data_IF_498007731144
#
_entry.id   IF_498007731144
#
_cell.length_a   1.000
_cell.length_b   1.000
_cell.length_c   1.000
_cell.angle_alpha   90.00
_cell.angle_beta   90.00
_cell.angle_gamma   90.00
#
_symmetry.space_group_name_H-M   'P 1'
#
loop_
_entity.id
_entity.type
_entity.pdbx_description
1 polymer ?
#
# COMPACT_ATOMS: atom_id res chain seq x y z
N UNK A 1 -55.32 28.91 -64.63
CA UNK A 1 -53.98 28.74 -65.26
C UNK A 1 -52.74 29.45 -64.23
N UNK A 2 -51.77 28.43 -64.63
CA UNK A 2 -50.22 28.35 -64.49
C UNK A 2 -49.49 29.87 -64.33
N UNK A 3 -49.06 29.84 -62.62
CA UNK A 3 -47.95 31.01 -62.81
C UNK A 3 -46.66 30.46 -62.57
N UNK A 4 -46.23 30.25 -63.50
CA UNK A 4 -44.54 29.99 -63.97
C UNK A 4 -43.49 30.55 -63.16
N UNK A 5 -42.75 29.65 -62.24
CA UNK A 5 -41.74 30.23 -61.62
C UNK A 5 -40.73 30.76 -62.43
N UNK A 6 -40.46 32.14 -62.04
CA UNK A 6 -39.43 32.45 -62.83
C UNK A 6 -38.29 33.28 -61.13
N UNK A 7 -37.18 31.99 -61.32
CA UNK A 7 -36.16 32.28 -60.63
C UNK A 7 -35.81 33.24 -59.63
N UNK A 8 -36.38 32.99 -58.29
CA UNK A 8 -35.93 33.74 -57.25
C UNK A 8 -34.21 32.72 -57.00
N UNK A 9 -32.94 33.87 -57.73
CA UNK A 9 -32.19 33.64 -56.71
C UNK A 9 -31.86 34.14 -55.72
N UNK A 10 -32.36 33.40 -54.49
CA UNK A 10 -32.02 33.47 -53.36
C UNK A 10 -30.33 33.79 -52.44
N UNK A 11 -30.27 35.28 -52.89
CA UNK A 11 -28.84 35.47 -52.15
C UNK A 11 -28.83 34.77 -50.99
N UNK A 12 -28.06 33.49 -50.52
CA UNK A 12 -27.76 32.87 -49.49
C UNK A 12 -27.05 33.52 -48.68
N UNK A 13 -27.11 35.15 -48.04
CA UNK A 13 -26.86 35.59 -47.22
C UNK A 13 -27.25 35.77 -45.86
N UNK A 14 -26.90 34.47 -45.02
CA UNK A 14 -27.20 34.34 -43.88
C UNK A 14 -25.70 33.22 -43.20
N UNK A 15 -24.73 34.40 -42.85
CA UNK A 15 -23.84 33.70 -41.99
C UNK A 15 -24.78 32.84 -41.05
N UNK A 16 -24.60 31.52 -41.06
CA UNK A 16 -24.99 30.48 -39.96
C UNK A 16 -23.97 30.67 -38.84
N UNK A 17 -23.56 31.65 -38.38
CA UNK A 17 -22.81 31.10 -37.25
C UNK A 17 -22.49 30.02 -36.91
N UNK A 18 -21.23 28.87 -37.07
CA UNK A 18 -20.88 28.08 -36.53
C UNK A 18 -21.18 27.78 -35.31
N UNK A 19 -21.64 28.24 -34.16
CA UNK A 19 -21.90 28.19 -32.89
C UNK A 19 -21.99 26.50 -33.08
N UNK A 20 -20.53 25.42 -33.09
CA UNK A 20 -20.30 24.62 -32.38
C UNK A 20 -20.56 25.15 -30.98
N UNK A 21 -22.07 25.16 -30.49
CA UNK A 21 -22.12 24.00 -29.38
C UNK A 21 -21.64 22.89 -29.09
N UNK A 22 -20.51 23.26 -28.33
CA UNK A 22 -19.51 22.61 -27.61
C UNK A 22 -20.27 21.70 -26.73
N UNK A 23 -21.17 20.69 -27.24
CA UNK A 23 -22.17 20.11 -26.31
C UNK A 23 -21.06 19.39 -25.34
N UNK A 24 -20.36 20.48 -24.32
CA UNK A 24 -19.55 19.70 -22.86
C UNK A 24 -20.55 18.26 -22.72
N UNK A 25 -20.18 17.07 -22.98
CA UNK A 25 -20.57 15.91 -22.29
C UNK A 25 -20.53 16.33 -20.68
N UNK A 26 -21.74 16.00 -20.19
CA UNK A 26 -22.15 15.94 -18.77
C UNK A 26 -20.86 14.95 -18.26
N UNK A 27 -20.10 15.28 -17.70
CA UNK A 27 -18.72 15.02 -17.47
C UNK A 27 -19.29 13.63 -16.47
N UNK A 28 -19.04 12.32 -15.98
CA UNK A 28 -19.76 11.45 -15.25
C UNK A 28 -18.13 11.27 -14.97
N UNK A 29 -18.29 11.12 -13.32
CA UNK A 29 -16.38 11.39 -12.86
C UNK A 29 -16.92 9.87 -12.19
N UNK A 30 -16.24 8.83 -11.83
CA UNK A 30 -15.60 8.07 -11.31
C UNK A 30 -15.09 7.85 -9.98
N UNK A 31 -15.15 6.95 -8.88
CA UNK A 31 -14.13 6.97 -7.98
C UNK A 31 -13.24 5.71 -8.13
N UNK A 32 -12.18 5.93 -7.51
CA UNK A 32 -10.81 5.29 -7.61
C UNK A 32 -10.10 5.18 -6.58
N UNK A 33 -10.43 3.94 -6.03
CA UNK A 33 -9.86 3.78 -4.71
C UNK A 33 -8.55 3.30 -4.40
N UNK A 34 -7.65 4.11 -4.20
CA UNK A 34 -6.01 3.26 -4.22
C UNK A 34 -5.88 3.12 -2.33
N UNK A 35 -5.16 1.59 -2.57
CA UNK A 35 -4.91 1.20 -1.05
C UNK A 35 -3.46 0.50 -1.05
N UNK A 36 -2.85 0.42 -0.20
CA UNK A 36 -1.51 0.09 -0.27
C UNK A 36 -1.43 -1.28 0.65
N UNK A 37 -0.73 -2.39 0.58
CA UNK A 37 -0.38 -3.68 1.60
C UNK A 37 0.54 -4.20 1.59
N UNK A 38 1.44 -3.94 2.94
CA UNK A 38 1.21 -3.65 4.65
C UNK A 38 0.91 -1.88 4.25
N UNK A 39 0.61 -1.09 4.91
CA UNK A 39 0.69 0.13 4.91
C UNK A 39 2.09 1.04 5.17
N UNK A 40 2.87 -0.20 5.96
CA UNK A 40 4.19 0.30 5.87
C UNK A 40 5.25 0.05 5.02
N UNK A 41 4.69 -0.78 3.70
CA UNK A 41 5.92 -0.84 2.65
C UNK A 41 6.13 0.14 1.60
N UNK A 42 5.17 1.33 1.55
CA UNK A 42 5.63 1.78 0.22
C UNK A 42 4.58 3.19 0.44
N UNK A 43 4.28 4.13 -0.48
CA UNK A 43 3.61 4.90 -0.89
C UNK A 43 3.06 5.07 -2.47
N UNK A 44 1.85 5.08 -2.30
CA UNK A 44 0.75 5.73 -4.08
C UNK A 44 1.20 7.06 -4.44
N UNK A 45 1.69 7.54 -5.63
CA UNK A 45 1.20 8.26 -6.38
C UNK A 45 0.17 8.13 -7.06
N UNK A 46 -0.90 9.19 -7.13
CA UNK A 46 -0.91 10.53 -6.58
C UNK A 46 -1.49 10.58 -5.61
N UNK A 47 -1.44 9.09 -4.47
CA UNK A 47 -1.68 9.20 -3.36
C UNK A 47 -2.88 8.17 -2.39
N UNK A 48 -2.66 7.72 -1.42
CA UNK A 48 -3.67 6.28 -1.13
C UNK A 48 -4.82 7.01 -0.61
N UNK A 49 -6.28 6.56 -1.23
CA UNK A 49 -7.27 7.26 -0.93
C UNK A 49 -8.21 7.16 -2.26
N UNK A 50 -9.48 7.88 -2.09
CA UNK A 50 -10.52 7.77 -3.09
C UNK A 50 -10.02 8.82 -4.08
N UNK A 51 -9.66 8.62 -5.44
CA UNK A 51 -10.16 9.89 -6.03
C UNK A 51 -10.77 10.06 -7.37
N UNK A 52 -12.00 11.08 -7.64
CA UNK A 52 -12.80 11.37 -8.69
C UNK A 52 -11.98 11.33 -9.82
N UNK A 53 -11.85 10.65 -11.31
CA UNK A 53 -11.55 10.70 -12.13
C UNK A 53 -12.61 10.83 -13.51
N UNK A 54 -12.46 11.32 -14.08
CA UNK A 54 -13.46 11.85 -15.36
C UNK A 54 -13.50 9.93 -16.09
N UNK A 55 -14.63 10.17 -16.23
CA UNK A 55 -14.98 8.81 -17.01
C UNK A 55 -14.34 8.41 -18.13
N UNK A 56 -14.31 7.40 -18.70
CA UNK A 56 -13.05 6.82 -19.81
C UNK A 56 -11.44 7.29 -20.09
N UNK A 57 -11.30 8.11 -18.67
CA UNK A 57 -9.99 8.52 -19.07
C UNK A 57 -9.04 7.49 -18.26
N UNK A 58 -7.82 7.40 -18.26
CA UNK A 58 -6.32 6.66 -18.11
C UNK A 58 -5.89 7.63 -17.13
N UNK A 59 -5.77 6.91 -15.89
CA UNK A 59 -5.09 7.24 -14.75
C UNK A 59 -3.69 6.65 -14.34
N UNK A 60 -2.41 7.19 -14.36
CA UNK A 60 -1.48 6.79 -14.08
C UNK A 60 -1.28 6.63 -12.51
N UNK A 61 -0.56 5.75 -12.46
CA UNK A 61 -0.36 4.78 -10.75
C UNK A 61 1.30 4.87 -10.83
N UNK A 62 1.74 5.01 -9.90
CA UNK A 62 3.37 4.64 -9.08
C UNK A 62 2.87 4.03 -7.90
N UNK A 63 3.68 2.96 -7.56
CA UNK A 63 4.05 2.31 -6.76
C UNK A 63 5.64 2.83 -6.27
N UNK A 64 5.57 3.44 -4.60
CA UNK A 64 7.39 3.63 -4.38
C UNK A 64 7.48 2.97 -3.51
N UNK A 65 8.32 1.82 -3.20
CA UNK A 65 8.47 0.94 -1.44
C UNK A 65 9.17 1.85 -0.99
N UNK A 66 9.42 1.60 0.23
CA UNK A 66 10.32 2.04 1.29
C UNK A 66 11.26 1.13 1.44
N UNK A 67 12.09 1.56 2.27
CA UNK A 67 13.34 1.06 2.45
C UNK A 67 13.18 -0.20 3.20
N UNK A 68 13.65 -1.49 2.91
CA UNK A 68 13.37 -2.71 3.00
C UNK A 68 12.24 -3.42 2.72
N UNK A 69 10.94 -2.50 1.28
CA UNK A 69 10.46 -3.12 0.99
C UNK A 69 10.49 -3.01 -0.65
N UNK A 70 10.08 -3.89 -1.05
CA UNK A 70 9.89 -4.22 -2.73
C UNK A 70 8.69 -4.13 -3.06
N UNK A 71 7.88 -3.63 -4.27
CA UNK A 71 6.78 -3.69 -4.88
C UNK A 71 7.03 -4.98 -5.55
N UNK A 72 5.45 -5.36 -5.27
CA UNK A 72 5.11 -6.96 -5.85
C UNK A 72 4.31 -6.92 -7.07
N UNK A 73 3.23 -6.59 -6.21
CA UNK A 73 1.99 -6.69 -7.70
C UNK A 73 1.01 -5.05 -7.34
N UNK A 74 0.50 -5.15 -8.06
CA UNK A 74 -1.30 -4.35 -8.71
C UNK A 74 -2.30 -5.58 -8.49
N UNK A 75 -3.08 -5.40 -7.42
CA UNK A 75 -4.47 -5.96 -7.32
C UNK A 75 -5.54 -4.78 -8.28
N UNK A 76 -6.54 -5.48 -9.08
CA UNK A 76 -7.54 -4.64 -9.38
C UNK A 76 -7.66 -4.73 -10.86
N UNK A 77 -8.08 -3.36 -11.55
CA UNK A 77 -8.06 -3.54 -13.09
C UNK A 77 -6.99 -2.32 -13.61
N UNK A 78 -5.89 -3.30 -13.99
CA UNK A 78 -4.33 -2.34 -14.18
C UNK A 78 -3.97 -2.78 -15.69
N UNK A 79 -3.11 -1.73 -16.19
CA UNK A 79 -3.20 -1.86 -17.75
C UNK A 79 -1.60 -2.95 -17.35
N UNK A 80 -0.79 -3.07 -16.29
CA UNK A 80 0.34 -4.20 -16.29
C UNK A 80 0.36 -4.17 -14.76
N UNK A 81 0.10 -5.23 -14.09
CA UNK A 81 -0.11 -5.47 -12.61
C UNK A 81 1.44 -5.63 -11.94
N UNK A 82 2.46 -5.70 -12.79
CA UNK A 82 3.50 -6.50 -12.23
C UNK A 82 4.66 -5.25 -12.49
N UNK A 83 4.02 -4.21 -13.36
CA UNK A 83 4.68 -2.58 -13.52
C UNK A 83 4.45 -1.83 -12.19
N UNK A 84 5.49 -1.21 -11.13
CA UNK A 84 5.63 -0.49 -10.52
C UNK A 84 5.02 0.90 -11.29
N UNK A 85 4.82 0.69 -12.34
CA UNK A 85 3.96 2.23 -13.02
C UNK A 85 3.29 1.94 -14.23
N UNK A 86 1.74 1.67 -13.96
CA UNK A 86 0.74 1.45 -14.29
C UNK A 86 -0.53 2.45 -14.56
N UNK A 87 -1.17 1.96 -15.50
CA UNK A 87 -2.50 2.89 -16.03
C UNK A 87 -3.59 2.44 -15.86
N UNK A 88 -4.58 3.16 -15.35
CA UNK A 88 -5.87 2.34 -14.73
C UNK A 88 -6.75 3.17 -15.98
N UNK A 89 -7.87 1.98 -16.54
CA UNK A 89 -8.67 3.04 -17.37
C UNK A 89 -9.72 3.33 -17.02
N UNK A 90 -10.29 3.93 -16.43
CA UNK A 90 -11.07 4.30 -15.66
C UNK A 90 -12.59 4.60 -16.27
N UNK A 91 -13.75 3.15 -16.11
CA UNK A 91 -14.26 2.89 -17.08
C UNK A 91 -15.67 2.89 -15.62
N UNK A 92 -14.99 2.29 -14.56
CA UNK A 92 -16.49 2.40 -13.54
C UNK A 92 -15.64 2.53 -12.21
N UNK A 93 -16.49 2.86 -11.14
CA UNK A 93 -15.79 2.51 -10.24
C UNK A 93 -14.77 1.85 -9.62
N UNK A 94 -13.40 2.10 -9.20
CA UNK A 94 -12.35 0.74 -9.17
C UNK A 94 -11.40 0.61 -7.69
N UNK A 95 -11.05 -0.31 -7.55
CA UNK A 95 -10.23 -0.67 -6.45
C UNK A 95 -8.93 -0.86 -6.78
N UNK A 96 -8.12 -0.59 -6.42
CA UNK A 96 -6.56 -0.69 -7.06
C UNK A 96 -5.50 -0.90 -5.92
N UNK A 97 -5.20 -1.95 -5.46
CA UNK A 97 -4.15 -2.37 -4.56
C UNK A 97 -2.68 -2.36 -4.73
N UNK A 98 -1.63 -1.78 -4.17
CA UNK A 98 -0.30 -1.75 -4.30
C UNK A 98 0.01 -2.98 -3.37
N UNK A 99 0.74 -4.04 -3.69
CA UNK A 99 1.02 -5.22 -2.68
C UNK A 99 2.90 -4.84 -2.57
N UNK A 100 2.81 -5.13 -1.73
CA UNK A 100 4.48 -4.59 -0.90
C UNK A 100 4.99 -6.07 -0.21
N UNK A 101 6.43 -6.50 -0.43
CA UNK A 101 7.19 -7.34 0.52
C UNK A 101 8.23 -7.09 1.08
N UNK A 102 8.88 -7.54 2.14
CA UNK A 102 10.14 -7.07 3.06
C UNK A 102 10.70 -7.50 2.31
N UNK A 103 11.99 -6.83 1.70
CA UNK A 103 13.27 -7.27 0.68
C UNK A 103 14.43 -7.83 1.80
N UNK A 104 14.60 -8.86 1.73
CA UNK A 104 15.77 -9.83 2.36
C UNK A 104 16.33 -8.92 2.14
N UNK A 105 17.61 -7.85 2.37
CA UNK A 105 19.63 -7.64 2.36
C UNK A 105 19.92 -8.85 2.47
N UNK A 106 20.28 -9.39 1.61
CA UNK A 106 21.76 -10.51 1.69
C UNK A 106 22.63 -9.36 2.76
N UNK A 107 22.94 -9.35 3.65
CA UNK A 107 24.00 -8.94 4.24
C UNK A 107 25.40 -9.72 3.95
N UNK A 108 26.20 -9.50 2.80
CA UNK A 108 27.65 -9.90 1.98
C UNK A 108 28.07 -10.43 3.54
N UNK A 109 28.13 -11.71 3.28
CA UNK A 109 28.83 -12.47 4.30
C UNK A 109 30.54 -12.46 4.10
N UNK A 110 31.18 -11.47 4.46
CA UNK A 110 32.16 -11.37 4.69
C UNK A 110 32.53 -12.29 5.26
N UNK A 111 33.06 -13.26 4.93
CA UNK A 111 34.20 -14.44 4.85
C UNK A 111 35.22 -14.39 3.72
N UNK A 112 35.90 -13.53 4.21
CA UNK A 112 37.26 -12.86 3.73
C UNK A 112 37.82 -14.11 2.93
N UNK A 113 37.81 -14.60 1.98
CA UNK A 113 38.41 -15.63 1.12
C UNK A 113 39.83 -15.15 0.66
N UNK A 114 40.87 -15.81 2.00
CA UNK A 114 42.21 -15.53 1.68
C UNK A 114 42.79 -17.22 1.50
N UNK A 115 43.36 -17.34 0.33
CA UNK A 115 44.75 -17.64 0.03
C UNK A 115 45.48 -17.29 -1.29
N UNK A 116 47.16 -17.18 -0.98
CA UNK A 116 47.64 -18.16 -1.20
C UNK A 116 48.62 -17.75 -0.05
N UNK A 117 49.32 -19.29 0.32
CA UNK A 117 50.54 -19.17 1.63
C UNK A 117 51.44 -18.21 1.32
N UNK A 118 51.86 -17.60 2.42
CA UNK A 118 53.60 -17.36 2.17
C UNK A 118 54.44 -18.30 3.33
N UNK A 119 55.01 -19.28 2.77
CA UNK A 119 56.21 -19.62 3.79
C UNK A 119 57.01 -19.01 4.31
N UNK A 120 57.15 -18.75 5.88
CA UNK A 120 58.39 -18.13 6.23
C UNK A 120 58.59 -17.44 7.88
N UNK A 121 59.23 -18.68 8.50
CA UNK A 121 59.67 -17.84 9.81
C UNK A 121 59.11 -18.63 10.89
N UNK A 122 60.06 -19.13 11.53
CA UNK A 122 59.65 -19.68 12.93
C UNK A 122 59.62 -18.75 14.04
N UNK A 123 59.38 -18.63 14.99
CA UNK A 123 59.92 -18.35 16.96
C UNK A 123 58.64 -18.52 17.41
N UNK A 124 59.90 -19.75 18.68
CA UNK A 124 58.72 -19.85 19.50
C UNK A 124 59.20 -19.13 20.42
N UNK A 125 57.72 -18.48 21.10
CA UNK A 125 57.09 -17.40 22.14
C UNK A 125 57.11 -18.85 23.40
N UNK A 126 58.00 -18.51 24.32
CA UNK A 126 58.32 -18.77 25.33
C UNK A 126 57.13 -18.46 26.17
N UNK A 127 56.32 -19.29 27.43
CA UNK A 127 55.58 -18.86 28.18
C UNK A 127 56.04 -18.22 28.93
N UNK A 128 56.20 -16.62 29.19
CA UNK A 128 56.10 -15.85 30.28
C UNK A 128 55.42 -16.44 31.26
N UNK A 129 56.04 -17.07 32.04
CA UNK A 129 55.73 -17.58 33.36
C UNK A 129 55.08 -15.91 34.24
N UNK A 130 54.18 -15.54 34.29
CA UNK A 130 53.85 -14.64 35.39
C UNK A 130 53.05 -15.28 36.56
N UNK A 131 53.84 -15.16 37.76
CA UNK A 131 53.68 -15.97 38.68
C UNK A 131 52.70 -16.35 39.41
N UNK A 132 51.72 -17.87 39.08
CA UNK A 132 50.77 -17.55 40.37
C UNK A 132 51.09 -17.11 41.82
N UNK A 133 50.47 -16.33 42.06
CA UNK A 133 49.78 -16.22 43.39
C UNK A 133 48.74 -15.36 43.92
N UNK A 134 47.91 -15.92 43.94
CA UNK A 134 46.53 -15.35 44.76
C UNK A 134 45.12 -16.39 44.44
N UNK A 135 44.66 -16.62 45.34
CA UNK A 135 43.77 -17.78 45.74
C UNK A 135 42.40 -17.55 45.47
N UNK A 136 42.08 -18.79 45.19
CA UNK A 136 40.31 -18.76 44.54
C UNK A 136 39.59 -17.80 43.25
N UNK A 137 39.08 -18.49 42.26
CA UNK A 137 38.68 -19.94 42.09
C UNK A 137 38.37 -20.68 40.70
N UNK A 138 38.64 -21.39 40.65
CA UNK A 138 38.48 -22.36 39.13
C UNK A 138 36.81 -22.37 39.34
N UNK A 139 36.21 -21.98 38.32
CA UNK A 139 34.74 -22.71 38.64
C UNK A 139 34.37 -22.92 36.96
N UNK A 140 33.71 -23.77 36.34
CA UNK A 140 33.64 -24.40 34.70
C UNK A 140 32.77 -23.71 34.32
N UNK A 141 32.60 -23.82 32.82
CA UNK A 141 31.60 -23.52 31.69
C UNK A 141 30.54 -23.46 31.86
N UNK A 142 29.69 -22.31 31.50
CA UNK A 142 28.77 -22.16 30.94
C UNK A 142 28.42 -20.92 30.15
N UNK A 143 28.18 -21.90 28.35
CA UNK A 143 26.94 -20.43 27.37
C UNK A 143 26.34 -19.79 28.20
N UNK A 144 25.84 -18.79 27.52
CA UNK A 144 24.52 -17.75 27.68
C UNK A 144 24.77 -16.73 27.24
N UNK A 145 24.01 -16.31 26.14
CA UNK A 145 22.80 -16.24 26.13
C UNK A 145 22.51 -14.77 26.15
N UNK A 146 23.26 -13.51 25.63
CA UNK A 146 22.91 -11.80 25.71
C UNK A 146 21.25 -11.93 25.57
N UNK A 147 20.61 -11.74 26.75
CA UNK A 147 19.42 -11.34 26.87
C UNK A 147 19.12 -9.93 26.36
N UNK A 148 18.14 -9.96 25.18
CA UNK A 148 17.86 -8.89 24.54
C UNK A 148 16.47 -8.31 25.31
N UNK A 149 16.83 -7.17 25.82
CA UNK A 149 15.73 -6.60 26.76
C UNK A 149 15.25 -5.63 25.27
N UNK A 150 14.55 -6.10 24.58
CA UNK A 150 13.27 -6.04 23.94
C UNK A 150 12.80 -4.58 24.23
N UNK A 151 11.82 -3.61 24.04
CA UNK A 151 11.39 -2.89 24.58
C UNK A 151 9.58 -3.45 25.17
N UNK A 152 9.35 -3.15 26.05
CA UNK A 152 8.42 -4.06 27.23
C UNK A 152 7.19 -3.19 26.43
N UNK A 153 6.73 -3.59 25.60
CA UNK A 153 5.18 -3.56 24.84
C UNK A 153 4.43 -3.62 26.24
N UNK A 154 3.85 -2.33 26.69
CA UNK A 154 3.18 -2.43 27.66
C UNK A 154 2.03 -2.41 26.11
N UNK A 155 0.97 -3.30 26.25
CA UNK A 155 -0.44 -3.83 25.74
C UNK A 155 -1.21 -2.87 26.59
N UNK A 156 -1.55 -1.54 25.92
CA UNK A 156 -2.50 -1.14 26.33
C UNK A 156 -3.63 -1.83 25.62
N UNK A 157 -4.48 -2.57 26.63
CA UNK A 157 -5.71 -3.16 26.14
C UNK A 157 -6.45 -2.38 25.04
N UNK A 158 -6.68 -2.77 23.72
CA UNK A 158 -7.44 -2.11 22.86
C UNK A 158 -8.84 -1.40 23.65
N UNK A 159 -8.65 0.00 23.53
CA UNK A 159 -9.32 1.04 23.76
C UNK A 159 -11.08 0.34 23.08
N UNK A 160 -11.88 -0.47 23.64
CA UNK A 160 -13.01 -1.08 23.21
C UNK A 160 -13.82 0.38 22.53
N UNK A 161 -14.24 0.14 21.40
CA UNK A 161 -14.64 0.71 20.52
C UNK A 161 -16.16 0.95 21.48
N UNK A 162 -16.16 2.27 21.62
CA UNK A 162 -17.69 3.07 22.35
C UNK A 162 -18.63 2.56 21.43
N UNK A 163 -19.24 1.22 21.81
CA UNK A 163 -20.49 1.31 21.38
C UNK A 163 -21.23 2.37 21.25
N UNK A 164 -21.99 3.37 20.19
CA UNK A 164 -22.92 4.38 20.10
C UNK A 164 -23.82 3.88 20.41
N UNK A 165 -24.43 4.57 21.51
CA UNK A 165 -25.41 3.91 22.63
C UNK A 165 -26.91 3.86 22.04
N UNK A 166 -27.13 4.49 20.34
CA UNK A 166 -28.20 4.57 20.42
C UNK A 166 -28.94 3.30 19.36
N UNK A 167 -27.81 2.84 18.96
CA UNK A 167 -28.09 1.70 18.00
C UNK A 167 -28.49 -0.06 19.00
N UNK A 168 -27.38 -0.14 20.07
CA UNK A 168 -27.74 -1.26 20.73
C UNK A 168 -28.64 -0.90 21.38
N UNK A 169 -29.01 -0.18 22.54
CA UNK A 169 -30.51 -0.15 22.83
C UNK A 169 -31.56 0.02 22.15
N UNK A 170 -31.32 0.31 20.53
CA UNK A 170 -32.82 0.13 19.80
C UNK A 170 -32.96 -1.55 19.26
N UNK A 171 -31.73 -2.02 19.21
CA UNK A 171 -31.98 -3.36 18.73
C UNK A 171 -32.11 -4.22 19.79
N UNK A 172 -32.13 -3.85 21.36
CA UNK A 172 -32.48 -4.77 22.37
C UNK A 172 -34.10 -4.44 22.45
N UNK A 173 -34.31 -3.20 22.12
CA UNK A 173 -35.76 -2.89 22.43
C UNK A 173 -36.78 -3.57 21.42
N UNK A 174 -36.28 -3.83 20.38
CA UNK A 174 -37.26 -4.05 19.02
C UNK A 174 -37.32 -5.24 19.46
N UNK A 175 -36.01 -6.34 19.73
CA UNK A 175 -35.94 -7.93 20.19
C UNK A 175 -36.75 -7.78 21.39
N UNK A 176 -37.14 -7.36 22.67
CA UNK A 176 -37.92 -8.09 23.46
C UNK A 176 -39.17 -7.27 22.69
N UNK A 177 -39.88 -6.23 22.67
CA UNK A 177 -41.09 -6.34 22.11
C UNK A 177 -41.36 -7.22 21.09
N UNK A 178 -40.47 -7.70 19.97
CA UNK A 178 -40.69 -8.86 19.01
C UNK A 178 -41.07 -10.50 20.45
N UNK A 179 -40.10 -10.70 21.42
CA UNK A 179 -40.69 -11.49 22.19
C UNK A 179 -41.74 -11.25 22.97
N UNK A 180 -42.15 -10.09 23.36
CA UNK A 180 -43.13 -10.04 24.11
C UNK A 180 -44.68 -10.03 23.55
N UNK A 181 -44.75 -9.95 22.19
CA UNK A 181 -45.43 -10.03 21.17
C UNK A 181 -45.60 -11.14 20.57
N UNK A 182 -44.57 -12.45 20.25
CA UNK A 182 -44.25 -13.94 20.37
C UNK A 182 -45.10 -14.59 21.76
N UNK A 183 -45.29 -13.75 22.62
CA UNK A 183 -45.84 -14.39 23.74
C UNK A 183 -47.22 -14.18 23.76
N UNK A 184 -48.42 -13.31 23.28
CA UNK A 184 -49.13 -13.16 23.15
C UNK A 184 -50.07 -14.19 22.03
N UNK A 185 -49.78 -14.91 21.68
CA UNK A 185 -50.80 -16.25 20.79
C UNK A 185 -50.96 -17.25 21.80
#
# INVERSE_FOLDING_TARGET
MSFEMKSLKIKIGLAIVLGAAVICPAQSKYAVMLQQTPAAGGTIAPGAGVHSVEANAAMTVTAVPRPGYEFVYWLGDVGDPTSATTVVSVNSPKIVVAVFERSEFESTNQREAAPPESQGGGGNMVPSRASISGPSGISPASGGGGSYKGPTYIVNPPEDPEVPEPATICLLSVGALSLIRARRK
#
